data_IF_473251859413
#
_entry.id   IF_473251859413
#
_cell.length_a   1.000
_cell.length_b   1.000
_cell.length_c   1.000
_cell.angle_alpha   90.00
_cell.angle_beta   90.00
_cell.angle_gamma   90.00
#
_symmetry.space_group_name_H-M   'P 1'
#
loop_
_entity.id
_entity.type
_entity.pdbx_description
1 polymer ?
#
# COMPACT_ATOMS: atom_id res chain seq x y z
N UNK A 1 61.39 -25.26 12.33
CA UNK A 1 59.72 -25.33 11.66
C UNK A 1 58.88 -24.89 13.60
N UNK A 2 59.45 -25.08 14.56
CA UNK A 2 58.73 -24.95 15.35
C UNK A 2 58.52 -23.59 15.69
N UNK A 3 59.31 -22.30 15.54
CA UNK A 3 59.14 -21.18 15.95
C UNK A 3 58.40 -20.35 15.48
N UNK A 4 57.64 -20.76 14.41
CA UNK A 4 56.80 -19.90 13.63
C UNK A 4 55.56 -20.17 13.90
N UNK A 5 54.94 -21.21 14.72
CA UNK A 5 53.82 -21.42 15.52
C UNK A 5 53.81 -20.55 16.50
N UNK A 6 55.16 -20.43 17.06
CA UNK A 6 54.81 -19.25 18.21
C UNK A 6 54.21 -17.83 18.16
N UNK A 7 54.58 -17.14 17.01
CA UNK A 7 54.12 -16.18 16.12
C UNK A 7 52.50 -15.72 16.02
N UNK A 8 52.77 -16.63 15.47
CA UNK A 8 50.79 -16.92 14.91
C UNK A 8 50.12 -16.66 16.05
N UNK A 9 49.87 -17.23 17.49
CA UNK A 9 48.84 -17.59 18.48
C UNK A 9 48.77 -15.64 18.84
N UNK A 10 49.70 -14.99 19.18
CA UNK A 10 49.50 -13.41 19.41
C UNK A 10 48.47 -12.80 18.14
N UNK A 11 48.79 -13.14 16.77
CA UNK A 11 48.18 -12.41 15.97
C UNK A 11 46.35 -12.57 15.70
N UNK A 12 45.76 -14.36 16.11
CA UNK A 12 44.94 -14.27 15.82
C UNK A 12 44.21 -13.34 17.43
N UNK A 13 44.72 -13.57 18.47
CA UNK A 13 44.69 -13.45 19.47
C UNK A 13 44.19 -11.77 19.24
N UNK A 14 44.86 -10.72 18.91
CA UNK A 14 44.41 -9.30 18.34
C UNK A 14 43.31 -9.63 17.56
N UNK A 15 43.06 -10.52 16.63
CA UNK A 15 42.13 -10.35 15.61
C UNK A 15 40.55 -10.77 16.68
N UNK A 16 40.43 -11.10 17.55
CA UNK A 16 39.63 -11.43 18.55
C UNK A 16 39.34 -10.51 19.10
N UNK A 17 39.90 -9.39 19.75
CA UNK A 17 39.49 -8.25 20.14
C UNK A 17 38.78 -7.51 19.50
N UNK A 18 39.30 -6.90 18.37
CA UNK A 18 38.33 -6.41 17.09
C UNK A 18 36.43 -6.34 16.87
N UNK A 19 36.25 -6.91 17.87
CA UNK A 19 34.67 -7.11 17.85
C UNK A 19 33.70 -6.82 18.56
N UNK A 20 34.26 -6.33 19.67
CA UNK A 20 33.27 -5.48 20.55
C UNK A 20 32.31 -4.02 19.89
N UNK A 21 31.15 -4.32 19.01
CA UNK A 21 30.46 -3.43 18.89
C UNK A 21 29.60 -2.98 20.49
N UNK A 22 30.16 -1.74 20.79
CA UNK A 22 29.37 -0.98 21.72
C UNK A 22 27.89 -1.02 21.87
N UNK A 23 27.48 -1.54 22.12
CA UNK A 23 25.91 -1.52 22.05
C UNK A 23 25.24 -0.31 22.39
N UNK A 24 24.59 0.28 21.21
CA UNK A 24 23.42 1.40 21.72
C UNK A 24 23.40 2.02 22.97
N UNK A 25 23.73 2.76 23.89
CA UNK A 25 23.24 2.60 25.27
C UNK A 25 21.79 2.94 25.11
N UNK A 26 20.89 1.88 25.32
CA UNK A 26 19.22 1.90 25.75
C UNK A 26 19.19 3.10 26.92
N UNK A 27 18.75 4.13 26.20
CA UNK A 27 18.33 5.03 27.47
C UNK A 27 16.84 4.38 27.49
N UNK A 28 16.68 4.97 28.90
CA UNK A 28 15.69 4.50 29.61
C UNK A 28 14.49 5.30 30.17
N UNK A 29 13.56 5.53 29.89
CA UNK A 29 12.33 6.45 30.38
C UNK A 29 11.60 5.92 31.58
N UNK A 30 11.24 4.58 31.95
CA UNK A 30 10.79 4.23 32.85
C UNK A 30 11.21 3.11 33.19
N UNK A 31 10.98 2.40 34.83
CA UNK A 31 11.59 1.36 35.10
C UNK A 31 10.10 0.36 35.63
N UNK A 32 9.93 -0.41 35.22
CA UNK A 32 8.50 -1.25 35.92
C UNK A 32 8.73 -2.93 36.63
N UNK A 33 8.92 -3.16 38.02
CA UNK A 33 9.78 -4.10 38.23
C UNK A 33 11.05 -4.61 37.68
N UNK A 34 11.76 -5.80 36.80
CA UNK A 34 12.11 -6.46 36.22
C UNK A 34 11.75 -5.96 34.33
N UNK A 35 11.08 -4.90 34.27
CA UNK A 35 11.09 -4.11 32.52
C UNK A 35 11.08 -2.77 32.93
N UNK A 36 11.55 -2.76 31.30
CA UNK A 36 11.91 -1.19 31.34
C UNK A 36 11.36 -0.46 30.00
N UNK A 37 10.93 0.63 29.95
CA UNK A 37 10.32 1.34 28.95
C UNK A 37 11.53 2.19 28.19
N UNK A 38 11.72 1.39 27.35
CA UNK A 38 12.97 2.72 26.46
C UNK A 38 12.23 3.83 26.06
N UNK A 39 13.49 4.41 25.00
CA UNK A 39 13.19 5.92 24.50
C UNK A 39 12.55 5.34 23.11
N UNK A 40 13.35 4.17 22.42
CA UNK A 40 13.17 4.05 21.11
C UNK A 40 11.61 3.30 21.50
N UNK A 41 11.28 2.49 22.09
CA UNK A 41 10.10 1.63 22.18
C UNK A 41 8.70 2.93 22.34
N UNK A 42 8.93 4.02 23.60
CA UNK A 42 8.14 4.71 23.69
C UNK A 42 8.11 5.90 22.63
N UNK A 43 9.06 6.62 21.73
CA UNK A 43 9.00 7.07 20.43
C UNK A 43 8.07 6.41 19.01
N UNK A 44 8.36 4.81 19.36
CA UNK A 44 7.66 4.61 18.35
C UNK A 44 6.06 4.24 18.48
N UNK A 45 5.76 3.79 19.73
CA UNK A 45 4.22 4.12 20.05
C UNK A 45 3.69 5.01 20.43
N UNK A 46 4.30 6.48 20.61
CA UNK A 46 4.07 7.90 20.60
C UNK A 46 4.04 8.15 18.90
N UNK A 47 4.84 7.84 17.90
CA UNK A 47 4.12 7.96 16.63
C UNK A 47 3.27 6.78 15.79
N UNK A 48 3.19 5.93 16.20
CA UNK A 48 2.05 4.82 16.05
C UNK A 48 1.03 5.11 16.49
N UNK A 49 0.51 5.89 17.59
CA UNK A 49 -1.01 5.55 18.51
C UNK A 49 -1.62 6.99 17.34
N UNK A 50 -2.81 6.73 17.75
CA UNK A 50 -4.08 7.73 17.05
C UNK A 50 -4.06 8.69 18.00
N UNK A 51 -3.64 10.28 17.61
CA UNK A 51 -3.65 11.62 19.20
C UNK A 51 -4.99 12.14 18.47
N UNK A 52 -5.92 11.82 19.30
CA UNK A 52 -7.16 12.86 18.90
C UNK A 52 -7.22 14.20 19.53
N UNK A 53 -5.91 14.71 20.46
CA UNK A 53 -5.66 15.88 20.95
C UNK A 53 -5.13 16.41 20.43
N UNK A 54 -3.92 16.54 19.29
CA UNK A 54 -2.78 16.43 18.77
C UNK A 54 -2.61 18.50 18.23
N UNK A 55 -3.76 18.87 17.89
CA UNK A 55 -4.16 19.45 17.17
C UNK A 55 -4.51 21.03 18.15
N UNK A 56 -4.20 20.44 19.98
CA UNK A 56 -4.51 21.12 20.41
C UNK A 56 -3.24 21.90 21.25
N UNK A 57 -2.96 23.65 21.32
CA UNK A 57 -1.79 23.67 21.41
C UNK A 57 -1.66 23.46 22.43
N UNK A 58 -0.34 22.84 23.33
CA UNK A 58 0.07 22.43 24.12
C UNK A 58 -0.21 20.93 24.71
N UNK A 59 -0.86 20.50 24.07
CA UNK A 59 -1.33 18.90 24.66
C UNK A 59 -0.49 17.50 24.64
N UNK A 60 0.84 18.03 23.62
CA UNK A 60 1.64 17.39 23.85
C UNK A 60 2.14 16.84 24.90
N UNK A 61 2.61 17.43 26.02
CA UNK A 61 3.12 16.95 27.09
C UNK A 61 2.41 16.19 27.93
N UNK A 62 0.59 16.34 28.00
CA UNK A 62 -0.51 15.55 28.02
C UNK A 62 -0.98 14.09 27.82
N UNK A 63 -0.46 14.11 26.20
CA UNK A 63 -0.51 12.82 25.40
C UNK A 63 1.02 12.32 25.42
N UNK A 64 1.50 12.80 25.74
CA UNK A 64 3.24 11.99 26.44
C UNK A 64 3.02 11.14 27.77
N UNK A 65 2.37 12.09 29.03
CA UNK A 65 1.74 11.63 29.75
C UNK A 65 1.00 10.46 30.34
N UNK A 66 -0.21 10.27 29.13
CA UNK A 66 -1.02 9.65 29.07
C UNK A 66 -0.20 8.09 28.10
N UNK A 67 0.34 8.53 27.44
CA UNK A 67 1.06 7.62 26.31
C UNK A 67 2.36 6.29 27.97
N UNK A 68 2.54 6.87 29.09
CA UNK A 68 3.81 6.30 29.85
C UNK A 68 2.84 6.04 30.47
N UNK A 69 1.45 6.70 31.14
CA UNK A 69 0.71 5.84 31.98
C UNK A 69 -0.08 4.33 31.10
N UNK A 70 -0.39 4.26 29.84
CA UNK A 70 -0.53 3.53 29.34
C UNK A 70 0.15 1.98 29.04
N UNK A 71 1.12 2.68 28.61
CA UNK A 71 2.69 1.75 28.58
C UNK A 71 2.62 1.23 29.66
N UNK A 72 2.76 1.85 30.77
CA UNK A 72 3.12 1.35 32.30
C UNK A 72 2.04 0.13 32.99
N UNK A 73 0.80 0.28 32.29
CA UNK A 73 -0.55 -0.17 32.95
C UNK A 73 -0.31 -1.75 32.10
N UNK A 74 0.15 -1.48 30.70
CA UNK A 74 0.66 -2.84 29.60
C UNK A 74 1.29 -3.49 30.49
N UNK A 75 2.54 -3.29 30.60
CA UNK A 75 3.79 -3.85 31.26
C UNK A 75 3.08 -4.52 32.87
N UNK A 76 2.43 -3.45 33.49
CA UNK A 76 1.77 -4.04 35.04
C UNK A 76 0.98 -5.49 34.70
N UNK A 77 0.03 -5.37 33.52
CA UNK A 77 -0.52 -7.00 32.73
C UNK A 77 0.06 -7.92 32.64
N UNK A 78 1.31 -7.43 31.92
CA UNK A 78 2.25 -8.84 31.43
C UNK A 78 2.53 -9.05 32.40
N UNK A 79 2.88 -8.65 33.44
CA UNK A 79 3.70 -9.15 34.74
C UNK A 79 2.77 -10.63 35.86
N UNK A 80 1.77 -9.76 35.93
CA UNK A 80 0.42 -10.33 36.07
C UNK A 80 0.19 -11.84 35.47
N UNK A 81 0.06 -11.30 34.12
CA UNK A 81 0.03 -12.72 33.18
C UNK A 81 0.98 -13.94 33.59
N UNK A 82 1.93 -13.27 33.30
CA UNK A 82 2.99 -14.32 33.43
C UNK A 82 2.72 -14.66 34.90
N UNK A 83 2.55 -14.57 35.89
CA UNK A 83 2.54 -14.93 37.12
C UNK A 83 1.43 -16.18 37.09
N UNK A 84 0.46 -15.40 37.10
CA UNK A 84 -0.49 -16.54 36.58
C UNK A 84 -0.59 -17.51 35.63
N UNK A 85 0.73 -17.73 34.80
CA UNK A 85 0.91 -18.43 33.66
C UNK A 85 -0.37 -18.77 32.19
N UNK A 86 -0.86 -17.35 32.45
CA UNK A 86 -1.88 -17.08 31.29
C UNK A 86 -1.54 -17.73 29.83
N UNK A 87 -0.41 -18.02 29.54
CA UNK A 87 0.39 -18.12 28.50
C UNK A 87 0.36 -19.60 28.10
N UNK A 88 -0.01 -20.45 29.02
CA UNK A 88 0.03 -21.59 28.88
C UNK A 88 -1.17 -22.36 28.53
N UNK A 89 -2.50 -21.04 28.76
CA UNK A 89 -3.76 -22.00 28.56
C UNK A 89 -3.95 -22.15 26.83
N UNK A 90 -4.41 -22.98 26.48
CA UNK A 90 -5.01 -23.59 25.38
C UNK A 90 -5.38 -22.56 24.32
N UNK A 91 -5.89 -21.87 25.05
CA UNK A 91 -7.05 -20.58 24.20
C UNK A 91 -6.04 -19.08 24.07
N UNK A 92 -4.94 -19.50 24.70
CA UNK A 92 -3.48 -18.16 24.86
C UNK A 92 -2.72 -18.45 23.80
N UNK A 93 -2.58 -19.69 24.21
CA UNK A 93 -1.08 -20.37 23.30
C UNK A 93 -1.84 -20.14 22.04
N UNK A 94 -3.08 -21.25 21.02
CA UNK A 94 -3.67 -20.71 20.31
C UNK A 94 -3.32 -19.27 19.34
N UNK A 95 -3.84 -18.34 20.21
CA UNK A 95 -3.87 -16.99 19.74
C UNK A 95 -2.62 -16.55 19.48
N UNK A 96 -1.47 -16.89 20.13
CA UNK A 96 0.06 -16.98 20.15
C UNK A 96 0.62 -16.91 18.81
N UNK A 97 0.23 -18.15 18.58
CA UNK A 97 0.48 -19.27 17.38
C UNK A 97 -0.01 -18.99 16.22
N UNK A 98 -1.28 -17.81 16.07
CA UNK A 98 -2.05 -17.59 15.17
C UNK A 98 -1.14 -16.00 14.80
N UNK A 99 -0.94 -15.47 15.89
CA UNK A 99 0.11 -13.82 15.54
C UNK A 99 1.57 -14.37 15.32
N UNK A 100 2.57 -15.43 15.52
CA UNK A 100 3.73 -15.82 15.32
C UNK A 100 3.68 -15.89 13.45
N UNK A 101 1.79 -16.90 13.24
CA UNK A 101 2.30 -17.22 11.60
C UNK A 101 2.18 -15.98 10.97
N UNK A 102 1.43 -15.16 11.24
CA UNK A 102 0.58 -13.82 10.73
C UNK A 102 2.31 -12.96 10.70
N UNK A 103 2.80 -12.75 11.93
CA UNK A 103 4.04 -12.01 11.46
C UNK A 103 5.14 -12.84 10.36
N UNK A 104 5.45 -13.98 10.50
CA UNK A 104 6.39 -14.99 9.69
C UNK A 104 6.14 -14.53 8.19
N UNK A 105 4.24 -14.83 7.43
CA UNK A 105 4.14 -14.53 6.71
C UNK A 105 4.32 -12.67 6.16
N UNK A 106 4.04 -11.98 7.02
CA UNK A 106 4.56 -10.20 6.64
C UNK A 106 5.90 -10.44 6.38
N UNK A 107 6.75 -11.01 7.17
CA UNK A 107 8.55 -11.14 6.93
C UNK A 107 9.00 -11.53 6.11
N UNK A 108 8.32 -12.83 6.04
CA UNK A 108 8.60 -13.53 4.63
C UNK A 108 8.15 -12.58 3.11
N UNK A 109 6.89 -12.10 3.21
CA UNK A 109 6.14 -11.23 2.63
C UNK A 109 7.06 -10.02 1.74
N UNK A 110 7.71 -9.43 2.70
CA UNK A 110 8.64 -8.28 2.85
C UNK A 110 9.80 -8.58 2.17
N UNK A 111 10.80 -9.10 2.72
CA UNK A 111 12.16 -10.30 2.20
C UNK A 111 11.78 -11.10 1.11
N UNK A 112 10.88 -11.59 0.58
CA UNK A 112 10.52 -11.86 -1.14
C UNK A 112 10.41 -11.37 -2.01
N UNK A 113 9.53 -10.27 -1.71
CA UNK A 113 8.64 -9.43 -2.81
C UNK A 113 8.87 -8.03 -2.32
N UNK A 114 8.56 -7.06 -1.02
CA UNK A 114 8.77 -6.12 -1.31
C UNK A 114 10.38 -5.65 -1.47
N UNK A 115 10.96 -6.10 -0.63
CA UNK A 115 12.86 -5.67 -1.39
C UNK A 115 13.56 -6.08 -2.28
N UNK A 116 13.03 -7.05 -2.82
CA UNK A 116 13.30 -7.49 -4.42
C UNK A 116 12.43 -6.50 -5.27
N UNK A 117 11.92 -5.90 -5.21
CA UNK A 117 10.96 -4.87 -6.36
C UNK A 117 12.18 -3.67 -6.85
N UNK A 118 12.18 -3.59 -7.55
CA UNK A 118 12.95 -2.21 -8.23
C UNK A 118 12.01 -1.12 -7.88
N UNK A 119 12.12 -0.05 -7.18
CA UNK A 119 11.63 0.71 -7.35
C UNK A 119 12.89 2.29 -7.89
N UNK A 120 12.84 1.84 -9.30
CA UNK A 120 13.68 3.14 -9.89
C UNK A 120 12.58 4.47 -9.66
N UNK A 121 12.86 5.57 -9.37
CA UNK A 121 12.22 6.74 -9.48
C UNK A 121 11.35 6.87 -10.60
N UNK A 122 11.87 6.58 -12.10
CA UNK A 122 11.08 6.65 -12.98
C UNK A 122 10.18 5.79 -13.68
N UNK A 123 10.29 4.49 -12.80
CA UNK A 123 8.43 3.96 -12.32
C UNK A 123 7.54 4.38 -11.50
N UNK A 124 8.05 4.87 -10.64
CA UNK A 124 6.75 5.14 -9.50
C UNK A 124 6.25 6.66 -10.22
N UNK A 125 6.99 7.98 -10.60
CA UNK A 125 6.51 8.65 -11.45
C UNK A 125 5.75 8.48 -12.35
N UNK A 126 6.08 7.66 -13.16
CA UNK A 126 5.01 7.07 -14.49
C UNK A 126 3.72 6.45 -13.45
N UNK A 127 3.77 5.69 -12.76
CA UNK A 127 2.33 5.15 -11.90
C UNK A 127 1.54 6.27 -11.12
N UNK A 128 2.08 7.25 -10.36
CA UNK A 128 1.79 8.18 -10.13
C UNK A 128 0.83 9.06 -11.24
N UNK A 129 1.72 9.43 -12.07
CA UNK A 129 0.90 9.76 -12.72
C UNK A 129 0.03 9.05 -13.63
N UNK A 130 -0.35 8.15 -13.92
CA UNK A 130 -1.61 7.08 -13.99
C UNK A 130 -2.56 7.21 -12.74
N UNK A 131 -2.03 6.84 -11.58
CA UNK A 131 -3.15 7.09 -10.81
C UNK A 131 -3.73 8.45 -10.98
N UNK A 132 -3.11 9.70 -11.09
CA UNK A 132 -3.98 10.63 -10.74
C UNK A 132 -4.67 10.86 -12.22
N UNK A 133 -4.48 10.38 -13.25
CA UNK A 133 -4.97 10.78 -14.66
C UNK A 133 -6.76 9.58 -14.07
N UNK A 134 -7.97 10.65 -14.03
CA UNK A 134 -8.70 10.27 -14.48
C UNK A 134 -9.06 9.58 -15.93
N UNK A 135 -10.13 9.07 -16.32
CA UNK A 135 -10.22 8.36 -17.70
C UNK A 135 -12.12 8.86 -17.28
N UNK A 136 -12.72 9.06 -18.40
CA UNK A 136 -14.07 9.11 -18.17
C UNK A 136 -14.33 8.14 -19.49
N UNK A 137 -15.31 7.09 -18.86
CA UNK A 137 -15.69 5.80 -20.34
C UNK A 137 -17.24 5.93 -20.31
N UNK A 138 -17.43 6.31 -21.44
CA UNK A 138 -19.22 5.89 -21.88
C UNK A 138 -19.49 4.57 -22.38
N UNK A 139 -20.25 3.55 -21.66
CA UNK A 139 -20.28 2.21 -21.96
C UNK A 139 -21.56 2.34 -22.37
N UNK A 140 -21.84 1.42 -23.63
CA UNK A 140 -22.98 0.42 -23.85
C UNK A 140 -22.80 -0.64 -23.47
N UNK A 141 -23.62 -1.52 -22.37
CA UNK A 141 -24.16 -2.71 -21.36
C UNK A 141 -25.88 -3.46 -22.39
N UNK A 142 -25.25 -4.48 -22.40
CA UNK A 142 -27.15 -5.45 -22.98
C UNK A 142 -26.16 -6.70 -22.42
N UNK A 143 -27.17 -7.17 -22.37
CA UNK A 143 -27.29 -8.97 -22.12
C UNK A 143 -27.70 -9.54 -23.22
N UNK A 144 -28.34 -9.04 -24.13
CA UNK A 144 -28.54 -10.13 -25.99
C UNK A 144 -27.22 -9.65 -26.82
N UNK A 145 -26.55 -10.86 -26.92
CA UNK A 145 -25.38 -10.68 -27.93
C UNK A 145 -25.86 -10.15 -29.52
N UNK A 146 -27.30 -10.37 -30.20
CA UNK A 146 -27.32 -9.98 -31.07
C UNK A 146 -27.51 -8.52 -31.57
N UNK A 147 -28.07 -7.44 -30.45
CA UNK A 147 -28.19 -6.41 -30.27
C UNK A 147 -26.76 -5.60 -30.23
N UNK A 148 -25.67 -6.07 -29.55
CA UNK A 148 -24.36 -5.83 -29.30
C UNK A 148 -23.66 -6.15 -30.84
N UNK A 149 -23.96 -7.09 -31.18
CA UNK A 149 -23.23 -7.49 -32.98
C UNK A 149 -23.51 -6.41 -33.74
N UNK A 150 -24.96 -5.96 -33.32
CA UNK A 150 -25.71 -4.82 -34.32
C UNK A 150 -25.32 -3.70 -34.10
N UNK A 151 -24.96 -3.13 -32.94
CA UNK A 151 -24.34 -2.04 -32.57
C UNK A 151 -22.65 -1.68 -32.74
N UNK A 152 -22.14 -2.80 -32.99
CA UNK A 152 -21.03 -3.09 -33.40
C UNK A 152 -20.65 -2.83 -34.94
N UNK A 153 -22.00 -3.61 -35.87
CA UNK A 153 -21.94 -3.57 -37.73
C UNK A 153 -21.92 -1.90 -37.80
N UNK A 154 -23.10 -1.09 -36.34
CA UNK A 154 -23.19 0.23 -36.62
C UNK A 154 -21.74 0.86 -36.77
N UNK A 155 -21.03 0.60 -35.66
CA UNK A 155 -20.33 1.51 -35.50
C UNK A 155 -18.86 1.13 -36.44
N UNK A 156 -18.78 -0.37 -36.89
CA UNK A 156 -18.02 -0.19 -38.08
C UNK A 156 -18.45 0.18 -39.52
N UNK A 157 -19.64 0.41 -39.76
CA UNK A 157 -19.64 1.31 -40.63
C UNK A 157 -19.73 2.68 -40.42
N UNK A 158 -19.47 3.25 -39.60
CA UNK A 158 -18.72 4.60 -39.32
C UNK A 158 -19.94 5.56 -38.45
N UNK A 159 -20.89 4.90 -37.93
CA UNK A 159 -21.61 5.45 -37.14
C UNK A 159 -21.41 6.20 -35.89
N UNK A 160 -21.33 7.39 -35.49
CA UNK A 160 -20.75 7.96 -33.99
C UNK A 160 -21.22 7.67 -32.84
N UNK A 161 -20.56 7.14 -32.11
CA UNK A 161 -20.56 6.25 -31.02
C UNK A 161 -21.40 7.22 -30.57
N UNK A 162 -21.45 8.66 -29.82
CA UNK A 162 -22.09 9.42 -29.57
C UNK A 162 -23.81 9.28 -29.66
N UNK A 163 -24.18 9.30 -30.95
CA UNK A 163 -25.60 8.90 -31.48
C UNK A 163 -25.50 7.56 -31.36
N UNK A 164 -25.19 6.48 -31.01
CA UNK A 164 -25.46 5.04 -30.89
C UNK A 164 -25.73 4.77 -29.41
N UNK A 165 -25.06 5.87 -28.31
CA UNK A 165 -25.07 6.00 -26.99
C UNK A 165 -26.04 7.11 -26.46
N UNK A 166 -26.63 7.97 -27.56
CA UNK A 166 -27.98 8.45 -27.12
C UNK A 166 -29.66 7.97 -27.50
N UNK A 167 -29.28 6.95 -28.46
CA UNK A 167 -30.18 6.15 -29.06
C UNK A 167 -30.53 4.68 -27.92
N UNK A 168 -29.56 4.21 -27.14
CA UNK A 168 -29.60 2.94 -26.46
C UNK A 168 -29.95 3.09 -24.87
N UNK A 169 -30.37 4.50 -24.88
CA UNK A 169 -31.52 4.70 -23.45
C UNK A 169 -33.22 3.96 -24.01
N UNK A 170 -33.42 4.49 -25.13
CA UNK A 170 -34.74 3.52 -26.02
C UNK A 170 -35.03 1.90 -25.95
N UNK A 171 -34.17 1.72 -25.86
CA UNK A 171 -33.46 0.12 -26.05
C UNK A 171 -33.21 -1.37 -24.97
N UNK A 172 -34.00 -0.70 -23.84
CA UNK A 172 -33.22 -1.59 -22.64
C UNK A 172 -31.97 -1.16 -22.29
N UNK A 173 -31.37 -0.89 -23.43
CA UNK A 173 -30.27 -0.73 -22.80
C UNK A 173 -29.12 0.28 -21.92
N UNK A 174 -28.65 -0.52 -20.54
CA UNK A 174 -28.19 0.14 -20.19
C UNK A 174 -26.87 0.99 -19.75
N UNK A 175 -27.51 2.78 -19.63
CA UNK A 175 -26.10 3.66 -19.71
C UNK A 175 -25.41 3.60 -18.57
N UNK A 176 -23.58 3.64 -18.76
CA UNK A 176 -22.85 3.47 -17.60
C UNK A 176 -21.98 4.22 -17.90
N UNK A 177 -21.75 5.46 -17.36
CA UNK A 177 -20.65 6.75 -17.01
C UNK A 177 -19.99 6.34 -15.85
N UNK A 178 -18.60 6.24 -16.10
CA UNK A 178 -17.62 5.98 -14.88
C UNK A 178 -16.53 6.57 -14.93
N UNK A 179 -16.41 7.25 -13.79
CA UNK A 179 -14.93 7.98 -13.49
C UNK A 179 -14.41 7.16 -12.81
N UNK A 180 -12.96 6.16 -13.52
CA UNK A 180 -12.15 5.86 -12.66
C UNK A 180 -11.03 6.30 -12.54
N UNK A 181 -9.58 6.50 -11.67
CA UNK A 181 -8.34 6.62 -11.80
C UNK A 181 -7.88 4.95 -12.59
N UNK A 182 -6.96 5.65 -14.01
CA UNK A 182 -6.56 4.51 -14.54
C UNK A 182 -6.13 3.12 -13.86
N UNK A 183 -5.68 3.27 -12.64
CA UNK A 183 -4.71 2.07 -12.38
C UNK A 183 -6.34 0.94 -11.42
N UNK A 184 -7.99 1.34 -11.49
CA UNK A 184 -8.63 0.59 -10.84
C UNK A 184 -9.32 -0.38 -12.40
N UNK A 185 -8.75 -0.12 -13.61
CA UNK A 185 -8.99 -0.87 -14.57
C UNK A 185 -8.80 -1.78 -14.83
N UNK A 186 -9.25 -3.48 -14.63
CA UNK A 186 -8.93 -4.41 -15.29
C UNK A 186 -7.80 -4.61 -16.52
N UNK A 187 -6.44 -5.29 -16.20
CA UNK A 187 -5.60 -5.39 -17.06
C UNK A 187 -5.94 -5.40 -19.04
N UNK A 188 -7.00 -6.07 -18.80
CA UNK A 188 -7.70 -6.20 -20.46
C UNK A 188 -8.34 -4.66 -20.82
N UNK A 189 -8.83 -4.41 -20.12
CA UNK A 189 -9.53 -3.42 -20.15
C UNK A 189 -8.99 -2.13 -20.20
N UNK A 190 -7.71 -2.00 -19.65
CA UNK A 190 -6.80 -0.66 -19.51
C UNK A 190 -5.49 -0.95 -20.58
N UNK A 191 -5.40 -1.81 -21.02
CA UNK A 191 -4.26 -1.78 -22.21
C UNK A 191 -5.46 -1.38 -23.54
N UNK A 192 -6.56 -1.73 -24.00
CA UNK A 192 -7.34 -1.39 -25.25
C UNK A 192 -7.87 0.35 -24.49
N UNK A 193 -8.12 0.77 -23.36
CA UNK A 193 -8.79 1.91 -23.74
C UNK A 193 -7.34 2.95 -23.42
N UNK A 194 -6.04 2.73 -22.44
CA UNK A 194 -4.98 3.81 -22.98
C UNK A 194 -4.09 3.56 -24.45
N UNK A 195 -4.05 2.73 -24.85
CA UNK A 195 -3.06 2.00 -26.64
C UNK A 195 -3.98 2.91 -27.69
N UNK A 196 -4.62 4.03 -27.64
CA UNK A 196 -5.96 4.10 -28.73
C UNK A 196 -6.13 5.46 -28.62
N UNK A 197 -6.16 6.31 -29.52
CA UNK A 197 -6.64 8.12 -29.38
C UNK A 197 -7.90 8.49 -29.45
N UNK A 198 -8.47 9.78 -28.59
CA UNK A 198 -9.76 9.54 -28.33
C UNK A 198 -10.86 9.51 -29.56
N UNK A 199 -11.50 8.58 -29.59
CA UNK A 199 -12.34 8.35 -31.10
C UNK A 199 -12.40 7.02 -31.39
N UNK A 200 -11.45 6.66 -31.19
CA UNK A 200 -10.98 4.97 -31.66
C UNK A 200 -11.44 3.85 -31.02
N UNK A 201 -13.15 3.24 -31.50
CA UNK A 201 -14.10 2.63 -30.90
C UNK A 201 -12.67 0.70 -30.98
N UNK A 202 -12.45 0.34 -29.59
CA UNK A 202 -12.44 -1.06 -29.53
C UNK A 202 -13.15 -2.43 -30.18
N UNK A 203 -12.38 -3.15 -30.88
CA UNK A 203 -12.91 -4.27 -31.33
C UNK A 203 -13.09 -5.30 -30.50
N UNK A 204 -14.08 -5.99 -29.60
CA UNK A 204 -14.68 -6.45 -28.91
C UNK A 204 -13.66 -6.53 -27.13
N UNK A 205 -13.69 -5.95 -26.49
CA UNK A 205 -13.29 -5.98 -25.00
C UNK A 205 -14.26 -7.39 -24.15
N UNK A 206 -14.12 -8.48 -24.13
CA UNK A 206 -14.56 -9.77 -24.13
C UNK A 206 -14.21 -9.72 -22.48
N UNK A 207 -14.93 -9.52 -21.39
CA UNK A 207 -15.23 -10.09 -20.09
C UNK A 207 -16.26 -10.83 -19.52
N UNK A 208 -16.27 -11.82 -19.81
CA UNK A 208 -17.18 -13.17 -18.98
C UNK A 208 -17.23 -12.79 -17.75
N UNK A 209 -17.83 -12.01 -17.23
CA UNK A 209 -19.17 -12.85 -16.12
C UNK A 209 -20.16 -12.24 -16.73
N UNK A 210 -21.10 -10.83 -17.09
CA UNK A 210 -22.41 -10.71 -17.14
C UNK A 210 -22.25 -9.13 -18.64
N UNK A 211 -22.31 -9.74 -20.05
CA UNK A 211 -22.83 -8.54 -20.92
C UNK A 211 -21.16 -8.35 -21.32
N UNK A 212 -21.49 -8.15 -22.31
CA UNK A 212 -20.48 -7.24 -23.65
C UNK A 212 -20.77 -5.63 -23.82
N UNK A 213 -19.18 -5.22 -23.49
CA UNK A 213 -18.95 -3.91 -23.27
C UNK A 213 -18.45 -2.79 -24.32
N UNK A 214 -19.33 -2.16 -25.07
CA UNK A 214 -18.13 -1.36 -25.95
C UNK A 214 -17.75 0.23 -24.84
N UNK A 215 -16.51 0.72 -25.01
CA UNK A 215 -16.22 1.70 -24.40
C UNK A 215 -15.60 2.64 -25.16
N UNK A 216 -15.84 3.83 -25.12
CA UNK A 216 -15.14 5.35 -25.47
C UNK A 216 -14.65 5.78 -24.32
N UNK A 217 -12.94 6.23 -24.66
CA UNK A 217 -11.87 6.73 -24.00
C UNK A 217 -12.56 8.55 -23.92
N UNK A 218 -12.69 9.17 -23.48
CA UNK A 218 -12.69 10.67 -23.03
C UNK A 218 -11.55 11.19 -22.05
N UNK A 219 -10.34 11.32 -22.01
CA UNK A 219 -9.20 11.50 -21.80
C UNK A 219 -9.47 13.07 -21.22
N UNK A 220 -9.19 13.98 -19.89
CA UNK A 220 -9.36 14.87 -19.02
C UNK A 220 -7.76 15.04 -18.71
N UNK A 221 -6.56 16.07 -18.93
CA UNK A 221 -5.82 15.98 -18.67
C UNK A 221 -5.73 17.22 -17.35
N UNK A 222 -5.53 16.65 -16.31
CA UNK A 222 -5.36 17.08 -14.73
C UNK A 222 -3.79 17.57 -14.61
N UNK A 223 -3.13 16.80 -15.24
CA UNK A 223 -1.65 17.02 -14.89
C UNK A 223 -1.03 18.49 -15.62
N UNK A 224 -1.81 19.56 -15.70
CA UNK A 224 -1.25 21.01 -16.16
C UNK A 224 -1.25 21.41 -14.72
N UNK A 225 -2.56 21.67 -14.08
CA UNK A 225 -2.48 21.50 -12.82
C UNK A 225 -1.70 21.30 -11.32
N UNK A 226 -1.13 20.12 -11.52
CA UNK A 226 -0.31 19.36 -10.50
C UNK A 226 0.93 19.60 -10.67
N UNK A 227 1.80 19.92 -11.88
CA UNK A 227 2.76 20.27 -12.64
C UNK A 227 2.93 21.83 -12.17
N UNK A 228 2.33 22.98 -12.46
CA UNK A 228 2.44 24.04 -11.88
C UNK A 228 2.52 24.05 -10.17
N UNK A 229 1.49 23.15 -9.58
CA UNK A 229 1.42 23.24 -7.96
C UNK A 229 2.69 22.68 -7.55
N UNK A 230 3.58 21.91 -8.24
CA UNK A 230 4.68 21.44 -7.49
C UNK A 230 6.19 22.38 -8.13
N UNK A 231 5.60 22.95 -9.23
CA UNK A 231 6.66 24.00 -9.25
C UNK A 231 7.09 25.13 -7.71
N UNK A 232 5.41 25.34 -7.74
CA UNK A 232 5.32 26.63 -7.00
C UNK A 232 5.71 26.34 -5.65
N UNK A 233 6.17 24.88 -5.39
CA UNK A 233 6.71 24.70 -3.75
C UNK A 233 7.55 24.13 -3.82
N UNK A 234 8.20 24.39 -4.76
CA UNK A 234 10.10 23.79 -4.92
C UNK A 234 10.85 25.34 -5.33
N UNK A 235 10.07 26.47 -5.68
CA UNK A 235 10.68 28.20 -5.68
C UNK A 235 10.51 28.78 -4.30
N UNK A 236 9.83 28.15 -3.41
CA UNK A 236 9.52 28.82 -1.57
C UNK A 236 10.52 28.63 -0.97
#
# INVERSE_FOLDING_TARGET
MKLFKFLLVPVILLILSGSIVAQPQKEVVAKIGNREITTEEFILRYEMSPKFTAHVKGAVKALKEELIYTVTAEKLFALEAELLRLDTLKDVKRRIEQFEKMFARDALFKAEIVDKIDQTQQTLANEMAKAITKIKIKAIRNTDQAQINNVYNFLNNGVPFDSLFLISTKMDMKKICLNFPTVCLTMISRKNCIKRNPGNIPSHSFTTIYGTFFMLNQKEILLSLIQNRLRTSLQG
#
